data_IF_390744313993
#
_entry.id   IF_390744313993
#
_cell.length_a   1.000
_cell.length_b   1.000
_cell.length_c   1.000
_cell.angle_alpha   90.00
_cell.angle_beta   90.00
_cell.angle_gamma   90.00
#
_symmetry.space_group_name_H-M   'P 1'
#
loop_
_entity.id
_entity.type
_entity.pdbx_description
1 polymer ?
#
# COMPACT_ATOMS: atom_id res chain seq x y z
N UNK A 1 -0.82 61.40 0.55
CA UNK A 1 -0.26 62.44 -0.41
C UNK A 1 0.07 63.20 0.73
N UNK A 2 1.00 63.67 0.97
CA UNK A 2 2.76 63.32 0.09
C UNK A 2 3.70 64.02 0.96
N UNK A 3 4.57 62.88 1.68
CA UNK A 3 5.83 63.24 2.12
C UNK A 3 6.88 63.81 1.40
N UNK A 4 7.73 64.70 1.85
CA UNK A 4 9.41 65.21 1.40
C UNK A 4 10.00 64.50 1.05
N UNK A 5 11.04 65.38 0.01
CA UNK A 5 12.60 65.24 0.06
C UNK A 5 13.28 63.85 0.23
N UNK A 6 14.16 63.78 -0.16
CA UNK A 6 15.65 63.10 -0.05
C UNK A 6 16.32 63.22 -1.34
N UNK A 7 17.67 63.69 -1.19
CA UNK A 7 18.81 63.78 -1.58
C UNK A 7 19.78 63.15 -1.99
N UNK A 8 20.78 62.84 -2.44
CA UNK A 8 21.83 62.04 -3.05
C UNK A 8 22.46 62.39 -1.80
N UNK A 9 23.74 61.17 -1.77
CA UNK A 9 25.24 61.65 -1.81
C UNK A 9 26.10 60.55 -1.84
N UNK A 10 27.29 60.49 -3.04
CA UNK A 10 28.65 59.47 -2.64
C UNK A 10 30.13 61.09 -3.77
N UNK A 11 30.88 60.66 -3.63
CA UNK A 11 31.62 58.75 -3.12
C UNK A 11 33.03 59.88 -2.15
N UNK A 12 33.37 58.91 -2.08
CA UNK A 12 34.83 59.41 -1.05
C UNK A 12 35.55 58.42 -0.33
N UNK A 13 36.79 57.60 -0.79
CA UNK A 13 37.73 56.98 -0.45
C UNK A 13 38.94 57.47 0.57
N UNK A 14 39.13 56.64 1.07
CA UNK A 14 40.69 56.80 1.81
C UNK A 14 41.11 56.25 3.08
N UNK A 15 41.92 55.46 4.26
CA UNK A 15 42.55 55.41 5.02
C UNK A 15 43.02 56.22 6.16
N UNK A 16 42.79 55.42 7.54
CA UNK A 16 43.97 55.47 8.16
C UNK A 16 44.08 55.92 9.48
N UNK A 17 44.80 54.92 9.92
CA UNK A 17 45.29 54.55 11.85
C UNK A 17 45.31 54.73 12.81
N UNK A 18 45.22 54.32 13.47
CA UNK A 18 45.55 54.11 15.65
C UNK A 18 44.85 53.66 16.43
N UNK A 19 45.11 52.56 17.26
CA UNK A 19 46.00 52.26 18.04
C UNK A 19 45.08 53.01 19.57
N UNK A 20 44.78 52.57 20.78
CA UNK A 20 45.87 51.52 21.51
C UNK A 20 45.43 50.44 22.93
N UNK A 21 45.55 49.48 22.82
CA UNK A 21 46.06 48.66 24.17
C UNK A 21 45.28 48.58 25.03
N UNK A 22 44.68 47.00 25.59
CA UNK A 22 45.24 46.65 26.94
C UNK A 22 45.48 45.10 27.54
N UNK A 23 46.65 44.70 27.76
CA UNK A 23 47.40 43.52 28.04
C UNK A 23 48.02 43.85 29.06
N UNK A 24 47.93 42.69 30.39
CA UNK A 24 49.40 41.93 30.12
C UNK A 24 48.67 40.47 30.80
N UNK A 25 49.50 39.05 29.84
CA UNK A 25 50.49 38.54 30.41
C UNK A 25 50.65 38.50 31.83
N UNK A 26 51.03 36.74 31.87
CA UNK A 26 52.07 36.08 31.09
C UNK A 26 52.14 34.60 31.67
N UNK A 27 52.87 33.93 30.92
CA UNK A 27 53.78 32.85 31.41
C UNK A 27 53.21 31.65 31.80
N UNK A 28 52.77 30.13 31.64
CA UNK A 28 54.12 29.44 30.60
C UNK A 28 54.71 28.03 31.68
N UNK A 29 54.77 26.96 31.17
CA UNK A 29 55.70 26.03 31.85
C UNK A 29 55.31 24.64 31.50
N UNK A 30 55.81 24.16 31.02
CA UNK A 30 55.69 22.52 31.04
C UNK A 30 56.50 21.92 32.38
N UNK A 31 56.15 20.46 33.09
CA UNK A 31 56.50 19.35 32.78
C UNK A 31 56.59 18.28 32.24
N UNK A 32 57.44 17.04 31.12
CA UNK A 32 57.59 16.10 31.73
C UNK A 32 58.02 14.85 32.20
N UNK A 33 57.72 13.77 32.76
CA UNK A 33 58.51 12.58 33.48
C UNK A 33 57.83 11.56 32.88
N UNK A 34 58.18 10.61 32.45
CA UNK A 34 59.16 9.09 31.96
C UNK A 34 59.35 8.57 33.53
N UNK A 35 58.95 7.51 33.39
CA UNK A 35 60.28 5.98 33.39
C UNK A 35 59.48 5.26 34.65
N UNK A 36 59.63 3.53 34.55
CA UNK A 36 60.65 2.83 33.93
C UNK A 36 60.30 1.69 33.84
N UNK A 37 59.86 0.58 32.84
CA UNK A 37 60.85 -0.67 33.25
C UNK A 37 60.18 -1.91 33.90
N UNK A 38 59.94 -3.30 33.85
CA UNK A 38 60.76 -4.29 34.14
C UNK A 38 60.06 -5.58 33.58
N UNK A 39 60.44 -6.38 32.61
CA UNK A 39 60.28 -7.36 32.28
C UNK A 39 60.38 -8.74 33.44
N UNK A 40 59.13 -9.47 33.32
CA UNK A 40 59.57 -11.09 34.07
C UNK A 40 58.61 -12.34 33.15
N UNK A 41 59.42 -12.98 32.55
CA UNK A 41 59.33 -14.23 31.71
C UNK A 41 58.04 -15.16 32.95
N UNK A 42 57.71 -16.19 32.22
CA UNK A 42 57.28 -17.12 33.29
C UNK A 42 56.58 -18.43 32.03
N UNK A 43 57.65 -19.09 31.40
CA UNK A 43 56.89 -20.53 30.92
C UNK A 43 56.24 -21.38 32.20
N UNK A 44 55.32 -21.96 31.88
CA UNK A 44 55.11 -22.91 32.16
C UNK A 44 54.58 -24.31 30.90
N UNK A 45 55.10 -25.45 30.56
CA UNK A 45 54.61 -26.04 30.22
C UNK A 45 54.39 -27.56 31.14
N UNK A 46 53.21 -27.71 30.30
CA UNK A 46 52.89 -29.37 31.27
C UNK A 46 51.91 -29.65 30.25
N UNK A 47 52.82 -30.91 29.66
CA UNK A 47 51.89 -31.78 28.94
C UNK A 47 51.60 -33.13 29.26
N UNK A 48 51.11 -33.99 28.94
CA UNK A 48 50.52 -35.28 29.00
C UNK A 48 48.57 -35.58 29.04
N UNK A 49 48.11 -36.44 28.64
CA UNK A 49 48.74 -37.47 27.52
C UNK A 49 46.86 -38.10 26.88
N UNK A 50 47.41 -38.68 25.86
CA UNK A 50 47.47 -39.77 25.14
C UNK A 50 45.93 -40.20 25.79
N UNK A 51 44.87 -40.56 25.22
CA UNK A 51 44.47 -42.42 24.55
C UNK A 51 43.18 -42.18 23.64
N UNK A 52 43.01 -41.95 22.01
CA UNK A 52 42.80 -43.26 21.64
C UNK A 52 42.00 -44.13 22.14
N UNK A 53 40.92 -44.10 21.34
CA UNK A 53 39.90 -45.87 21.10
C UNK A 53 38.70 -45.57 20.39
N UNK A 54 38.51 -45.38 19.30
CA UNK A 54 38.21 -46.17 18.87
C UNK A 54 36.57 -46.63 18.89
N UNK A 55 35.80 -46.67 17.38
CA UNK A 55 34.49 -47.71 17.45
C UNK A 55 32.89 -47.66 18.38
N UNK A 56 31.73 -47.80 17.63
CA UNK A 56 31.19 -47.97 16.37
C UNK A 56 29.61 -47.71 16.09
N UNK A 57 29.19 -48.00 15.38
CA UNK A 57 28.10 -47.78 15.10
C UNK A 57 27.19 -48.19 15.84
N UNK A 58 25.65 -47.91 16.06
CA UNK A 58 24.44 -48.46 15.80
C UNK A 58 23.40 -47.68 16.37
N UNK A 59 22.08 -48.03 15.44
CA UNK A 59 20.77 -47.79 15.67
C UNK A 59 20.21 -48.36 17.08
N UNK A 60 19.35 -47.87 17.82
CA UNK A 60 17.86 -48.14 17.82
C UNK A 60 17.03 -47.24 18.47
N UNK A 61 15.64 -47.88 18.26
CA UNK A 61 14.31 -47.06 18.39
C UNK A 61 13.98 -46.99 20.33
N UNK A 62 12.80 -46.34 20.62
CA UNK A 62 12.52 -46.50 21.89
C UNK A 62 10.85 -47.20 21.95
N UNK A 63 10.78 -48.18 22.53
CA UNK A 63 9.43 -49.45 22.92
C UNK A 63 8.01 -48.66 22.99
N UNK A 64 7.09 -49.09 22.51
CA UNK A 64 5.82 -49.41 23.02
C UNK A 64 5.67 -50.77 24.38
N UNK A 65 5.06 -50.48 25.37
CA UNK A 65 4.32 -51.53 26.06
C UNK A 65 3.32 -50.51 27.27
N UNK A 66 2.20 -50.04 27.13
CA UNK A 66 1.12 -51.48 27.22
C UNK A 66 0.41 -51.62 28.82
N UNK A 67 -0.20 -51.54 29.55
CA UNK A 67 -1.40 -52.19 30.54
C UNK A 67 -2.29 -51.77 30.36
N UNK A 68 -3.04 -52.58 30.74
CA UNK A 68 -4.73 -52.57 30.46
C UNK A 68 -5.48 -51.79 31.43
N UNK A 69 -6.79 -51.85 31.44
CA UNK A 69 -7.94 -52.38 31.85
C UNK A 69 -9.29 -51.38 31.61
N UNK A 70 -10.40 -51.72 31.27
CA UNK A 70 -11.47 -53.09 30.71
C UNK A 70 -12.50 -52.14 30.48
N UNK A 71 -13.82 -53.27 30.20
CA UNK A 71 -15.33 -53.18 29.67
C UNK A 71 -16.03 -52.30 28.58
N UNK A 72 -16.24 -53.05 27.59
CA UNK A 72 -17.37 -54.51 27.20
C UNK A 72 -18.65 -54.07 26.89
N UNK A 73 -19.26 -53.97 25.36
CA UNK A 73 -20.28 -53.79 24.56
C UNK A 73 -20.99 -54.71 24.79
N UNK A 74 -22.43 -55.30 24.35
CA UNK A 74 -22.39 -55.70 22.94
C UNK A 74 -23.21 -55.16 22.00
N UNK A 75 -22.81 -55.30 20.28
CA UNK A 75 -23.40 -55.46 19.65
C UNK A 75 -24.97 -56.33 19.08
N UNK A 76 -25.62 -56.23 18.26
CA UNK A 76 -26.23 -56.97 17.06
C UNK A 76 -27.54 -56.12 16.71
N UNK A 77 -27.19 -55.99 14.91
CA UNK A 77 -27.45 -56.92 14.03
C UNK A 77 -28.99 -57.04 13.15
N UNK A 78 -28.87 -57.12 12.25
CA UNK A 78 -29.91 -57.75 10.93
C UNK A 78 -30.50 -56.68 10.11
N UNK A 79 -30.15 -57.44 8.68
CA UNK A 79 -31.06 -56.25 7.55
C UNK A 79 -32.55 -56.51 7.48
N UNK A 80 -32.87 -56.15 5.84
CA UNK A 80 -33.64 -55.43 5.79
C UNK A 80 -35.16 -55.33 4.88
N UNK A 81 -35.80 -54.53 3.76
CA UNK A 81 -37.00 -54.60 3.19
C UNK A 81 -38.38 -54.23 3.41
N UNK A 82 -38.76 -52.78 2.56
CA UNK A 82 -40.03 -52.89 2.11
C UNK A 82 -41.32 -52.76 2.32
N UNK A 83 -42.06 -51.81 2.35
CA UNK A 83 -43.30 -51.69 1.88
C UNK A 83 -43.93 -50.66 1.99
N UNK A 84 -44.73 -49.29 0.84
CA UNK A 84 -46.07 -48.99 0.36
C UNK A 84 -46.67 -48.68 1.18
N UNK A 85 -47.18 -47.15 1.23
CA UNK A 85 -48.76 -46.70 1.15
C UNK A 85 -48.29 -45.66 0.44
N UNK A 86 -50.54 -45.14 -0.46
CA UNK A 86 -50.74 -44.18 -1.30
C UNK A 86 -51.82 -43.50 -0.87
N UNK A 87 -51.51 -42.04 -1.44
CA UNK A 87 -52.61 -40.89 -2.25
C UNK A 87 -54.52 -41.48 -1.49
N UNK A 88 -55.09 -40.18 -0.95
CA UNK A 88 -55.97 -39.51 -2.00
C UNK A 88 -55.76 -37.53 -1.22
N UNK A 89 -56.35 -37.06 -2.65
CA UNK A 89 -56.42 -35.50 -2.76
C UNK A 89 -58.27 -35.30 -2.47
N UNK A 90 -58.18 -34.12 -2.54
CA UNK A 90 -59.68 -32.87 -2.09
C UNK A 90 -60.60 -32.89 -1.28
N UNK A 91 -61.12 -31.37 -0.48
CA UNK A 91 -61.67 -30.47 -1.86
C UNK A 91 -61.56 -29.32 -1.10
N UNK A 92 -61.55 -27.84 -1.41
CA UNK A 92 -62.11 -26.65 -1.46
C UNK A 92 -63.90 -26.71 -0.12
N UNK A 93 -63.60 -24.68 0.19
CA UNK A 93 -63.81 -23.27 -0.44
C UNK A 93 -63.55 -22.69 0.58
N UNK A 94 -63.39 -21.34 -0.15
CA UNK A 94 -63.74 -19.98 0.26
C UNK A 94 -63.55 -19.44 1.44
N UNK A 95 -63.12 -17.88 1.62
CA UNK A 95 -63.57 -16.35 1.51
C UNK A 95 -63.16 -15.47 0.89
N UNK A 96 -62.65 -14.35 0.15
CA UNK A 96 -62.18 -13.26 0.25
C UNK A 96 -63.03 -12.51 1.77
N UNK A 97 -62.78 -11.08 2.50
CA UNK A 97 -62.51 -9.67 1.10
C UNK A 97 -61.39 -8.95 0.96
N UNK A 98 -61.97 -7.93 0.10
CA UNK A 98 -61.26 -6.56 0.02
C UNK A 98 -61.50 -5.26 1.05
N UNK A 99 -60.67 -4.34 0.90
CA UNK A 99 -61.11 -3.35 1.75
C UNK A 99 -60.16 -2.09 1.39
N UNK A 100 -60.37 -1.02 0.42
CA UNK A 100 -59.74 0.28 0.36
C UNK A 100 -59.40 0.95 1.21
N UNK A 101 -57.90 1.67 1.50
CA UNK A 101 -57.44 2.50 2.14
C UNK A 101 -57.68 4.49 1.66
N UNK A 102 -58.70 4.57 2.50
CA UNK A 102 -59.42 5.84 2.35
C UNK A 102 -58.15 7.08 2.82
N UNK A 103 -58.06 8.24 2.29
CA UNK A 103 -57.34 9.18 3.13
C UNK A 103 -58.61 10.01 3.31
N UNK A 104 -57.86 10.19 4.91
CA UNK A 104 -58.49 11.13 5.71
C UNK A 104 -58.35 12.55 5.82
N UNK A 105 -59.00 13.89 5.71
CA UNK A 105 -58.96 15.03 6.10
C UNK A 105 -59.72 15.40 7.24
N UNK A 106 -58.97 16.52 8.25
CA UNK A 106 -59.20 18.15 8.78
C UNK A 106 -59.59 17.47 10.34
N UNK A 107 -59.77 18.22 11.17
CA UNK A 107 -59.26 20.00 11.25
C UNK A 107 -58.52 20.15 12.81
N UNK A 108 -58.01 21.35 12.52
CA UNK A 108 -57.57 22.39 13.58
C UNK A 108 -57.57 23.90 13.16
N UNK A 109 -58.82 24.08 14.73
CA UNK A 109 -58.86 26.19 14.61
C UNK A 109 -58.10 27.13 14.47
N UNK A 110 -58.13 28.19 14.12
CA UNK A 110 -57.71 29.40 13.99
C UNK A 110 -57.21 29.79 15.76
N UNK A 111 -57.10 31.47 15.86
CA UNK A 111 -57.10 32.50 14.59
C UNK A 111 -55.89 33.90 15.04
N UNK A 112 -55.68 34.59 14.23
CA UNK A 112 -55.34 35.93 14.58
C UNK A 112 -55.02 36.62 12.99
N UNK A 113 -55.68 37.36 12.43
CA UNK A 113 -56.34 38.95 12.51
C UNK A 113 -55.41 39.50 11.31
N UNK A 114 -56.02 40.09 10.60
CA UNK A 114 -55.48 41.78 10.55
C UNK A 114 -54.35 42.33 9.48
N UNK A 115 -54.27 43.10 8.15
CA UNK A 115 -55.21 44.27 7.52
C UNK A 115 -54.41 44.47 6.88
N UNK A 116 -55.22 44.28 5.24
CA UNK A 116 -54.38 44.98 4.28
C UNK A 116 -55.34 46.38 4.09
N UNK A 117 -54.78 47.89 3.64
CA UNK A 117 -55.19 48.24 2.35
C UNK A 117 -54.41 48.40 1.29
N UNK A 118 -54.64 48.33 -0.23
CA UNK A 118 -54.76 49.44 -1.17
C UNK A 118 -53.84 49.88 -1.36
N UNK A 119 -53.94 50.06 -3.06
CA UNK A 119 -52.32 50.22 -4.15
C UNK A 119 -52.33 51.93 -3.88
N UNK A 120 -51.26 52.05 -4.23
CA UNK A 120 -51.28 53.27 -5.05
C UNK A 120 -50.01 52.87 -6.39
N UNK A 121 -50.63 53.79 -7.42
CA UNK A 121 -49.36 54.04 -9.23
C UNK A 121 -48.76 55.02 -8.72
N UNK A 122 -47.21 54.73 -8.92
CA UNK A 122 -46.56 55.84 -9.81
C UNK A 122 -45.33 55.15 -10.65
N UNK A 123 -45.22 55.90 -12.00
CA UNK A 123 -44.15 55.34 -13.18
C UNK A 123 -43.08 55.49 -13.05
N UNK A 124 -41.80 55.23 -13.78
CA UNK A 124 -41.07 55.25 -14.54
C UNK A 124 -39.42 54.30 -13.89
N UNK A 125 -38.54 53.83 -14.54
CA UNK A 125 -38.03 54.10 -15.94
C UNK A 125 -37.12 52.33 -16.14
N UNK A 126 -37.39 51.91 -17.28
CA UNK A 126 -36.53 51.16 -18.25
C UNK A 126 -35.36 50.58 -17.87
N UNK A 127 -35.62 49.11 -17.50
CA UNK A 127 -34.13 48.31 -18.03
C UNK A 127 -33.69 47.96 -18.93
N UNK A 128 -32.86 48.05 -19.64
CA UNK A 128 -31.48 47.78 -20.25
C UNK A 128 -31.24 46.18 -20.69
N UNK A 129 -31.43 45.92 -21.81
CA UNK A 129 -31.41 44.48 -22.37
C UNK A 129 -30.12 44.35 -22.12
N UNK A 130 -29.51 43.50 -21.78
CA UNK A 130 -28.33 43.00 -21.46
C UNK A 130 -28.69 41.49 -22.50
N UNK A 131 -27.77 41.60 -23.38
CA UNK A 131 -28.00 40.30 -24.67
C UNK A 131 -27.08 39.42 -24.30
N UNK A 132 -27.28 38.62 -23.03
CA UNK A 132 -26.33 37.47 -22.84
C UNK A 132 -26.99 36.28 -23.20
N UNK A 133 -26.12 35.78 -25.13
CA UNK A 133 -26.57 34.56 -25.49
C UNK A 133 -26.00 33.14 -24.88
N UNK A 134 -26.32 32.82 -23.50
CA UNK A 134 -26.86 31.71 -22.63
C UNK A 134 -27.50 30.95 -22.99
N UNK A 135 -26.37 29.09 -23.64
CA UNK A 135 -27.47 28.53 -23.89
C UNK A 135 -28.34 28.05 -22.79
N UNK A 136 -29.48 27.71 -22.71
CA UNK A 136 -30.66 27.53 -21.63
C UNK A 136 -30.17 26.34 -21.18
N UNK A 137 -30.20 26.30 -19.72
CA UNK A 137 -29.45 25.40 -18.82
C UNK A 137 -30.40 24.25 -19.25
N UNK A 138 -31.46 23.51 -19.66
CA UNK A 138 -31.71 22.59 -20.34
C UNK A 138 -31.14 22.05 -21.43
N UNK A 139 -30.12 22.59 -22.08
CA UNK A 139 -28.97 22.63 -23.43
C UNK A 139 -27.76 22.02 -23.07
N UNK A 140 -27.84 22.85 -22.02
CA UNK A 140 -26.34 22.30 -21.07
C UNK A 140 -26.08 20.79 -20.57
N UNK A 141 -27.20 20.66 -20.42
CA UNK A 141 -27.80 19.23 -19.52
C UNK A 141 -27.95 18.55 -20.78
N UNK A 142 -28.43 18.58 -21.78
CA UNK A 142 -28.42 17.97 -22.93
C UNK A 142 -27.21 17.57 -23.22
N UNK A 143 -26.53 18.26 -23.36
CA UNK A 143 -25.45 18.13 -24.07
C UNK A 143 -23.86 17.23 -23.21
N UNK A 144 -24.32 17.36 -21.90
CA UNK A 144 -23.33 16.39 -20.80
C UNK A 144 -23.78 15.43 -21.50
N UNK A 145 -25.23 14.70 -21.34
CA UNK A 145 -25.52 13.63 -21.46
C UNK A 145 -25.21 12.48 -22.76
N UNK A 146 -25.26 13.87 -23.85
CA UNK A 146 -25.58 13.26 -24.79
C UNK A 146 -23.83 12.95 -25.15
N UNK A 147 -22.50 13.45 -24.60
CA UNK A 147 -21.48 13.22 -24.49
C UNK A 147 -20.93 12.05 -24.17
N UNK A 148 -21.55 11.72 -22.48
CA UNK A 148 -21.18 10.22 -22.02
C UNK A 148 -21.54 9.02 -23.01
N UNK A 149 -22.60 8.82 -24.07
CA UNK A 149 -23.33 8.01 -24.47
C UNK A 149 -22.32 7.99 -25.72
N UNK A 150 -22.10 9.30 -26.68
CA UNK A 150 -21.21 9.28 -27.92
C UNK A 150 -20.05 9.04 -27.30
N UNK A 151 -19.10 9.30 -26.41
CA UNK A 151 -18.29 9.01 -25.86
C UNK A 151 -17.86 7.33 -25.66
N UNK A 152 -18.57 6.96 -24.96
CA UNK A 152 -18.52 5.71 -25.15
C UNK A 152 -18.54 4.80 -26.49
N UNK A 153 -19.99 5.08 -27.03
CA UNK A 153 -19.69 4.35 -28.26
C UNK A 153 -18.25 4.54 -29.43
N UNK A 154 -17.85 5.61 -29.46
CA UNK A 154 -16.86 5.96 -29.90
C UNK A 154 -15.47 5.08 -29.44
N UNK A 155 -15.55 5.26 -28.08
CA UNK A 155 -14.18 4.40 -27.24
C UNK A 155 -14.52 3.17 -27.27
N UNK A 156 -15.72 2.36 -27.67
CA UNK A 156 -15.72 0.86 -27.79
C UNK A 156 -15.17 0.04 -29.12
N UNK A 157 -16.02 1.82 -30.05
CA UNK A 157 -15.62 1.45 -31.74
C UNK A 157 -14.17 1.13 -31.91
N UNK A 158 -13.45 2.52 -31.05
CA UNK A 158 -11.93 2.26 -31.28
C UNK A 158 -11.06 1.15 -30.36
N UNK A 159 -11.34 0.97 -29.22
CA UNK A 159 -11.04 0.04 -29.04
C UNK A 159 -11.29 -1.52 -29.43
N UNK A 160 -12.42 -1.95 -30.20
CA UNK A 160 -13.02 -2.95 -30.99
C UNK A 160 -11.98 -2.88 -32.42
N UNK A 161 -11.34 -1.83 -33.02
CA UNK A 161 -10.66 -1.72 -34.28
C UNK A 161 -9.57 -2.50 -34.35
N UNK A 162 -8.90 -1.74 -32.86
CA UNK A 162 -7.57 -1.85 -32.64
C UNK A 162 -7.28 -3.26 -32.38
N UNK A 163 -8.16 -4.03 -31.03
CA UNK A 163 -7.72 -5.44 -30.98
C UNK A 163 -8.18 -6.02 -31.81
N UNK A 164 -8.88 -5.81 -33.02
CA UNK A 164 -8.98 -6.72 -34.64
C UNK A 164 -8.20 -6.68 -35.03
N UNK A 165 -7.60 -5.52 -34.99
CA UNK A 165 -6.03 -5.15 -35.82
C UNK A 165 -4.73 -6.45 -35.93
N UNK A 166 -5.07 -6.39 -34.40
CA UNK A 166 -3.51 -7.38 -33.58
C UNK A 166 -4.51 -8.93 -33.62
N UNK A 167 -5.68 -9.01 -34.35
CA UNK A 167 -5.65 -10.66 -35.11
C UNK A 167 -5.43 -11.24 -35.87
N UNK A 168 -4.61 -10.57 -37.35
CA UNK A 168 -4.34 -10.60 -38.30
C UNK A 168 -2.40 -11.11 -38.41
N UNK A 169 -2.40 -11.48 -37.32
CA UNK A 169 -0.62 -12.02 -38.12
C UNK A 169 -0.66 -14.00 -37.29
N UNK A 170 -1.17 -14.66 -38.17
CA UNK A 170 -0.76 -16.02 -37.73
C UNK A 170 0.37 -16.11 -38.71
N UNK A 171 1.45 -16.42 -38.97
CA UNK A 171 2.19 -16.76 -39.74
C UNK A 171 2.24 -18.57 -39.74
N UNK A 172 0.87 -19.04 -40.72
CA UNK A 172 1.14 -20.59 -41.10
C UNK A 172 2.46 -21.03 -41.47
N UNK A 173 2.32 -21.96 -40.52
CA UNK A 173 4.02 -23.01 -40.91
C UNK A 173 3.52 -23.76 -42.34
N UNK A 174 4.16 -23.32 -43.52
CA UNK A 174 4.13 -24.07 -44.28
C UNK A 174 4.93 -25.38 -44.62
N UNK A 175 4.11 -27.05 -44.09
CA UNK A 175 4.33 -28.04 -43.99
C UNK A 175 5.45 -28.35 -45.89
N UNK A 176 6.61 -28.40 -45.93
CA UNK A 176 7.07 -28.96 -46.51
C UNK A 176 7.93 -30.36 -46.21
N UNK A 177 7.18 -31.33 -47.06
CA UNK A 177 7.67 -32.48 -47.44
C UNK A 177 8.53 -33.16 -47.75
N UNK A 178 10.08 -33.21 -47.66
CA UNK A 178 10.40 -34.43 -48.43
C UNK A 178 10.80 -35.75 -47.89
N UNK A 179 9.84 -36.64 -48.38
CA UNK A 179 9.89 -38.19 -48.54
C UNK A 179 11.55 -38.19 -48.86
N UNK A 180 12.43 -38.84 -48.12
CA UNK A 180 13.05 -39.87 -48.86
C UNK A 180 13.42 -41.14 -47.85
N UNK A 181 13.25 -42.53 -48.14
CA UNK A 181 13.55 -44.24 -47.71
C UNK A 181 14.77 -44.19 -47.01
N UNK A 182 14.49 -44.55 -46.11
CA UNK A 182 15.70 -45.40 -45.07
C UNK A 182 16.81 -46.54 -45.94
N UNK A 183 17.96 -46.67 -45.10
CA UNK A 183 18.38 -48.15 -45.17
C UNK A 183 19.54 -48.19 -43.85
N UNK A 184 19.49 -48.98 -43.21
CA UNK A 184 20.48 -49.79 -42.26
C UNK A 184 22.24 -49.54 -42.27
N UNK A 185 22.39 -49.18 -41.02
CA UNK A 185 23.41 -49.99 -39.94
C UNK A 185 24.70 -49.18 -40.77
N UNK A 186 25.35 -48.51 -39.99
CA UNK A 186 26.77 -49.24 -39.29
C UNK A 186 26.99 -48.39 -37.54
N UNK A 187 28.27 -48.91 -37.20
CA UNK A 187 28.53 -48.02 -36.00
C UNK A 187 30.36 -47.91 -36.46
N UNK A 188 30.69 -46.58 -36.03
CA UNK A 188 31.91 -46.20 -35.71
C UNK A 188 32.92 -44.76 -35.65
N UNK A 189 32.91 -44.36 -34.91
CA UNK A 189 34.10 -43.09 -34.56
C UNK A 189 33.46 -41.98 -34.18
N UNK A 190 33.55 -41.07 -33.24
CA UNK A 190 34.28 -40.26 -32.66
C UNK A 190 34.51 -39.02 -33.63
N UNK A 191 33.94 -37.91 -34.29
CA UNK A 191 34.78 -36.75 -34.41
C UNK A 191 33.50 -35.71 -33.55
N UNK A 192 34.39 -34.62 -32.61
CA UNK A 192 33.33 -33.63 -31.92
C UNK A 192 32.76 -32.88 -33.26
N UNK A 193 31.69 -32.48 -33.06
CA UNK A 193 30.88 -31.23 -33.13
C UNK A 193 30.33 -31.10 -31.94
N UNK A 194 30.32 -29.99 -31.32
CA UNK A 194 29.32 -29.28 -30.45
C UNK A 194 27.86 -29.07 -31.14
N UNK A 195 27.53 -30.05 -30.69
CA UNK A 195 25.85 -30.17 -30.97
C UNK A 195 25.12 -28.86 -30.15
N UNK A 196 24.79 -27.76 -30.82
CA UNK A 196 24.03 -26.58 -30.42
C UNK A 196 22.42 -27.85 -29.66
N UNK A 197 22.81 -28.09 -28.61
CA UNK A 197 21.13 -27.68 -27.65
C UNK A 197 20.61 -26.99 -27.66
N UNK A 198 19.43 -27.32 -28.60
CA UNK A 198 18.18 -26.11 -28.44
C UNK A 198 18.01 -26.49 -27.44
N UNK A 199 18.42 -24.92 -26.44
CA UNK A 199 18.27 -24.31 -25.01
C UNK A 199 16.99 -24.55 -24.81
N UNK A 200 16.00 -25.39 -25.02
CA UNK A 200 14.71 -25.46 -24.70
C UNK A 200 14.35 -25.26 -23.22
N UNK A 201 15.34 -24.90 -22.67
CA UNK A 201 14.97 -24.15 -21.17
C UNK A 201 14.25 -23.17 -21.57
N UNK A 202 12.60 -23.53 -21.61
CA UNK A 202 11.49 -22.02 -21.75
C UNK A 202 12.23 -20.91 -20.77
N UNK A 203 12.50 -20.04 -21.26
CA UNK A 203 13.37 -18.63 -20.52
C UNK A 203 11.51 -18.41 -19.45
N UNK A 204 11.53 -18.10 -18.36
CA UNK A 204 10.93 -18.61 -17.68
C UNK A 204 10.26 -16.82 -17.70
N UNK A 205 11.23 -15.78 -18.65
CA UNK A 205 10.86 -14.32 -18.11
C UNK A 205 10.30 -13.74 -18.50
N UNK A 206 9.65 -15.00 -20.40
CA UNK A 206 8.74 -14.81 -20.91
C UNK A 206 6.93 -14.23 -20.60
N UNK A 207 7.52 -15.47 -19.29
CA UNK A 207 5.73 -15.88 -18.48
C UNK A 207 5.86 -14.61 -17.81
N UNK A 208 6.15 -14.42 -16.72
CA UNK A 208 6.37 -13.58 -15.84
C UNK A 208 5.37 -12.08 -16.07
N UNK A 209 5.30 -11.75 -15.06
CA UNK A 209 4.38 -9.97 -15.11
C UNK A 209 5.11 -9.29 -15.92
N UNK A 210 4.47 -8.62 -16.49
CA UNK A 210 4.86 -7.14 -17.82
C UNK A 210 4.69 -5.68 -16.67
N UNK A 211 5.60 -5.23 -16.50
CA UNK A 211 5.83 -3.94 -15.91
C UNK A 211 4.59 -2.68 -16.31
N UNK A 212 4.04 -2.41 -15.59
CA UNK A 212 3.53 -0.92 -15.41
C UNK A 212 4.40 0.08 -15.83
N UNK A 213 3.84 1.08 -16.89
CA UNK A 213 4.68 2.24 -17.13
C UNK A 213 4.81 3.26 -15.64
N UNK A 214 5.95 3.72 -15.29
CA UNK A 214 5.77 4.53 -14.57
C UNK A 214 5.03 5.62 -14.01
N UNK A 215 5.04 6.33 -15.13
CA UNK A 215 3.63 7.41 -15.73
C UNK A 215 2.56 6.53 -14.87
N UNK A 216 1.98 5.64 -14.79
CA UNK A 216 0.80 4.70 -14.56
C UNK A 216 1.16 4.64 -13.44
N UNK A 217 1.65 4.16 -12.86
CA UNK A 217 1.85 3.80 -11.48
C UNK A 217 2.15 5.46 -10.33
N UNK A 218 2.84 6.28 -11.24
CA UNK A 218 2.56 7.90 -10.48
C UNK A 218 1.37 8.39 -10.65
N UNK A 219 0.63 8.23 -11.25
CA UNK A 219 -0.66 8.43 -11.56
C UNK A 219 -1.42 8.04 -10.59
N UNK A 220 -1.73 6.73 -10.21
CA UNK A 220 -2.14 6.18 -9.71
C UNK A 220 -2.29 6.46 -7.89
N UNK A 221 -0.63 6.79 -7.97
CA UNK A 221 -0.29 6.85 -6.04
C UNK A 221 -0.32 8.25 -6.38
N UNK A 222 -0.59 9.32 -6.99
CA UNK A 222 -1.41 10.71 -6.86
C UNK A 222 -2.87 10.86 -6.63
N UNK A 223 -3.47 9.43 -7.59
CA UNK A 223 -4.97 10.00 -7.23
C UNK A 223 -5.04 8.81 -6.05
N UNK A 224 -4.40 8.34 -4.76
CA UNK A 224 -4.57 7.62 -4.06
C UNK A 224 -4.38 8.93 -2.97
N UNK A 225 -3.31 9.44 -2.88
CA UNK A 225 -3.17 10.90 -2.01
C UNK A 225 -4.48 11.73 -1.64
N UNK A 226 -4.89 11.78 -3.06
CA UNK A 226 -6.28 13.16 -3.17
C UNK A 226 -7.24 11.93 -2.56
N UNK A 227 -7.79 10.91 -2.55
CA UNK A 227 -8.50 9.41 -1.61
C UNK A 227 -8.48 9.79 -0.46
N UNK A 228 -7.15 9.71 -0.05
CA UNK A 228 -6.77 9.78 1.70
C UNK A 228 -7.28 11.39 1.84
N UNK A 229 -6.63 12.13 1.19
CA UNK A 229 -7.26 13.66 1.35
C UNK A 229 -8.64 14.04 1.81
N UNK A 230 -9.16 13.72 0.88
CA UNK A 230 -11.09 13.44 0.88
C UNK A 230 -11.31 12.99 2.13
N UNK A 231 -10.94 11.55 2.26
CA UNK A 231 -10.98 10.92 3.48
C UNK A 231 -11.04 11.33 4.88
N UNK A 232 -10.03 12.04 4.84
CA UNK A 232 -9.54 12.85 5.94
C UNK A 232 -10.62 13.98 6.36
N UNK A 233 -10.78 14.80 5.01
CA UNK A 233 -11.65 16.02 5.47
C UNK A 233 -13.18 15.84 5.40
N UNK A 234 -13.47 14.65 4.85
CA UNK A 234 -14.93 14.40 4.94
C UNK A 234 -15.74 13.92 6.32
N UNK A 235 -13.68 13.10 7.06
CA UNK A 235 -14.46 11.96 8.18
C UNK A 235 -14.15 12.21 9.48
N UNK A 236 -13.26 13.77 9.36
CA UNK A 236 -12.77 13.72 11.14
C UNK A 236 -12.85 15.52 11.21
N UNK A 237 -12.98 15.68 12.40
CA UNK A 237 -13.53 16.90 13.01
C UNK A 237 -12.70 17.99 13.51
N UNK A 238 -12.38 19.52 13.45
CA UNK A 238 -10.99 20.18 14.52
C UNK A 238 -11.86 20.65 15.21
N UNK A 239 -12.75 19.89 16.26
CA UNK A 239 -12.80 20.55 17.04
C UNK A 239 -12.01 19.81 18.12
N UNK A 240 -11.93 20.54 19.57
CA UNK A 240 -11.26 20.11 20.82
C UNK A 240 -11.51 18.98 20.94
N UNK A 241 -10.09 18.09 20.74
CA UNK A 241 -10.02 16.91 21.17
C UNK A 241 -9.73 16.37 23.31
N UNK A 242 -10.58 15.71 22.96
CA UNK A 242 -10.58 15.29 24.60
C UNK A 242 -9.30 14.24 25.16
N UNK A 243 -8.78 13.58 24.29
CA UNK A 243 -7.78 12.76 24.41
C UNK A 243 -6.36 13.73 24.76
N UNK A 244 -5.43 13.10 25.85
CA UNK A 244 -4.19 13.78 26.32
C UNK A 244 -3.45 13.51 25.08
N UNK A 245 -2.54 14.26 24.89
CA UNK A 245 -1.15 13.91 23.80
C UNK A 245 -0.56 12.93 24.25
N UNK A 246 -0.13 12.29 25.09
CA UNK A 246 0.37 10.98 25.69
C UNK A 246 -0.36 9.76 25.06
N UNK A 247 -1.34 9.80 25.25
CA UNK A 247 -2.60 8.73 24.70
C UNK A 247 -2.60 8.58 23.67
N UNK A 248 -2.39 9.66 22.98
CA UNK A 248 -2.11 9.55 21.36
C UNK A 248 -0.75 8.86 20.88
N UNK A 249 0.33 9.41 21.77
CA UNK A 249 1.30 9.40 20.91
C UNK A 249 1.47 7.48 21.56
N UNK A 250 1.01 6.97 22.69
CA UNK A 250 1.27 5.69 22.92
C UNK A 250 0.25 5.01 21.61
N UNK A 251 -1.08 5.60 21.55
CA UNK A 251 -1.97 4.75 20.03
C UNK A 251 -0.97 4.68 18.66
N UNK A 252 -0.13 5.80 18.56
CA UNK A 252 0.44 5.99 17.11
C UNK A 252 1.83 4.90 17.41
N UNK A 253 2.56 5.06 18.28
CA UNK A 253 3.59 3.89 18.62
C UNK A 253 3.33 2.51 18.66
N UNK A 254 1.87 1.83 18.85
CA UNK A 254 0.94 0.99 18.76
C UNK A 254 0.76 0.62 16.72
N UNK A 255 0.73 2.05 16.34
CA UNK A 255 0.99 1.77 14.93
C UNK A 255 2.19 1.56 14.35
N UNK A 256 3.26 1.57 15.03
CA UNK A 256 3.98 0.79 14.34
C UNK A 256 5.13 2.47 14.03
N UNK A 257 4.90 3.52 14.59
CA UNK A 257 5.12 5.39 13.88
C UNK A 257 6.70 5.46 15.13
N UNK A 258 6.56 4.64 16.08
CA UNK A 258 7.73 4.57 17.09
C UNK A 258 9.40 3.76 16.75
N UNK A 259 9.31 3.32 15.65
CA UNK A 259 10.51 2.19 15.12
C UNK A 259 11.77 3.29 14.69
N UNK A 260 11.88 4.43 14.25
CA UNK A 260 13.03 4.98 13.98
C UNK A 260 13.09 6.17 14.91
N UNK A 261 14.59 6.44 15.59
CA UNK A 261 14.62 7.80 16.05
C UNK A 261 15.16 8.71 14.81
N UNK A 262 15.65 7.98 13.64
CA UNK A 262 16.36 9.05 12.91
C UNK A 262 14.59 9.03 11.71
N UNK A 263 13.31 8.55 12.02
CA UNK A 263 12.41 9.42 11.05
C UNK A 263 11.63 10.56 12.06
N UNK A 264 11.73 11.66 11.38
CA UNK A 264 11.16 12.51 12.38
C UNK A 264 9.73 12.90 11.06
N UNK A 265 8.54 13.35 11.64
CA UNK A 265 8.61 13.40 13.35
C UNK A 265 7.97 12.42 13.79
N UNK A 266 8.69 12.10 15.09
CA UNK A 266 7.70 11.05 16.23
C UNK A 266 6.67 11.19 16.65
N UNK A 267 6.17 10.03 17.28
CA UNK A 267 5.30 9.96 17.55
C UNK A 267 4.42 10.87 19.04
N UNK A 268 5.09 11.81 19.68
CA UNK A 268 4.90 12.53 20.67
C UNK A 268 4.82 13.76 20.01
N UNK A 269 5.64 14.29 18.61
CA UNK A 269 5.07 15.42 17.57
C UNK A 269 3.86 15.23 16.75
N UNK A 270 3.78 14.31 16.60
CA UNK A 270 2.84 13.59 15.54
C UNK A 270 1.67 13.90 16.48
N UNK A 271 1.32 13.47 17.90
CA UNK A 271 0.38 13.59 18.90
C UNK A 271 -0.05 15.21 19.12
N UNK A 272 1.30 16.10 19.17
CA UNK A 272 0.72 17.38 19.10
C UNK A 272 0.17 18.14 18.12
N UNK A 273 0.59 17.56 16.62
CA UNK A 273 0.16 18.23 15.75
C UNK A 273 -1.04 17.74 15.54
N UNK A 274 -1.84 16.23 15.75
CA UNK A 274 -3.19 15.85 15.45
C UNK A 274 -4.27 16.93 16.43
N UNK A 275 -3.32 17.26 17.78
CA UNK A 275 -4.11 17.69 18.98
C UNK A 275 -4.36 19.22 18.04
N UNK A 276 -3.85 20.09 17.59
CA UNK A 276 -3.52 21.13 17.27
C UNK A 276 -4.92 20.98 15.70
N UNK A 277 -5.63 22.37 16.07
CA UNK A 277 -7.38 22.13 14.82
C UNK A 277 -6.29 22.49 13.45
N UNK A 278 -5.05 23.37 13.42
CA UNK A 278 -4.32 24.06 12.29
C UNK A 278 -3.77 22.89 11.36
N UNK A 279 -3.16 22.02 12.15
CA UNK A 279 -2.36 21.19 11.58
C UNK A 279 -2.90 19.60 11.30
N UNK A 280 -4.10 19.45 12.33
CA UNK A 280 -4.92 17.89 12.49
C UNK A 280 -5.06 17.38 10.75
N UNK A 281 -5.32 18.01 9.93
CA UNK A 281 -5.91 17.05 8.71
C UNK A 281 -4.18 17.02 8.12
N UNK A 282 -3.47 17.37 7.29
CA UNK A 282 -2.77 16.74 7.19
C UNK A 282 -1.31 15.72 8.38
N UNK A 283 -1.57 16.28 9.52
CA UNK A 283 -1.18 15.04 10.40
C UNK A 283 -2.39 13.76 10.54
N UNK A 284 -3.72 13.38 10.18
CA UNK A 284 -4.19 12.89 10.08
C UNK A 284 -4.08 11.88 8.88
N UNK A 285 -3.98 13.03 7.82
CA UNK A 285 -3.59 12.43 6.69
C UNK A 285 -1.93 11.66 6.29
N UNK A 286 -0.96 12.13 6.81
CA UNK A 286 0.03 11.70 6.83
C UNK A 286 0.08 10.54 7.73
N UNK A 287 -0.68 10.04 8.86
CA UNK A 287 -0.59 9.11 9.60
C UNK A 287 -1.48 7.87 8.88
N UNK A 288 -2.42 8.34 8.36
CA UNK A 288 -3.51 7.40 7.37
C UNK A 288 -2.30 6.88 6.53
N UNK A 289 -1.95 6.87 5.36
CA UNK A 289 -1.12 7.35 4.72
C UNK A 289 0.27 6.37 5.12
N UNK A 290 0.96 6.73 5.94
CA UNK A 290 2.15 5.93 6.36
C UNK A 290 1.56 4.39 7.13
N UNK A 291 0.82 4.45 7.86
CA UNK A 291 0.49 3.29 8.45
C UNK A 291 -0.40 2.36 6.84
N UNK A 292 -1.16 2.76 5.92
CA UNK A 292 -1.65 2.23 4.82
C UNK A 292 -0.49 1.74 4.08
N UNK A 293 0.44 2.26 3.71
CA UNK A 293 1.88 2.03 2.46
C UNK A 293 2.38 1.13 3.25
N UNK A 294 2.90 1.49 4.54
CA UNK A 294 3.62 0.40 5.44
C UNK A 294 3.11 -1.08 5.61
N UNK A 295 1.61 -0.72 5.54
CA UNK A 295 1.05 -2.52 5.32
C UNK A 295 0.95 -2.96 3.87
N UNK A 296 1.69 -2.26 2.89
CA UNK A 296 1.48 -2.62 2.08
C UNK A 296 3.50 -2.91 1.14
N UNK A 297 3.99 -2.64 2.34
CA UNK A 297 5.55 -3.12 2.17
C UNK A 297 5.94 -4.26 2.15
N UNK A 298 6.78 -4.49 1.03
CA UNK A 298 6.81 -6.25 0.79
C UNK A 298 8.27 -6.88 2.07
N UNK A 299 8.74 -5.77 2.71
CA UNK A 299 9.94 -5.59 3.56
C UNK A 299 9.68 -5.75 4.97
N UNK A 300 7.83 -5.35 5.28
CA UNK A 300 7.11 -5.05 6.36
C UNK A 300 6.98 -6.48 7.23
N UNK A 301 7.48 -6.14 8.40
CA UNK A 301 7.00 -7.59 9.22
C UNK A 301 6.05 -7.59 10.24
N UNK A 302 5.25 -6.22 9.66
CA UNK A 302 3.87 -6.35 10.46
C UNK A 302 2.94 -7.39 10.59
N UNK A 303 1.95 -7.51 11.52
CA UNK A 303 1.09 -8.28 11.85
C UNK A 303 -0.57 -7.81 10.75
N UNK A 304 -0.22 -6.25 10.74
CA UNK A 304 -1.61 -6.23 9.89
C UNK A 304 -1.15 -5.69 8.44
N UNK A 305 -0.40 -6.49 7.80
CA UNK A 305 -0.27 -6.87 6.22
C UNK A 305 -1.44 -6.64 5.18
N UNK A 306 -1.27 -6.07 4.71
CA UNK A 306 -2.62 -5.80 3.38
C UNK A 306 -1.86 -6.81 2.28
N UNK A 307 -0.50 -6.87 2.25
CA UNK A 307 -0.22 -8.04 0.77
C UNK A 307 -0.75 -9.68 1.30
N UNK A 308 -0.76 -10.68 0.56
CA UNK A 308 -1.04 -11.96 0.44
C UNK A 308 -0.08 -12.77 1.72
N UNK A 309 -0.87 -13.65 2.29
CA UNK A 309 -0.42 -13.86 3.83
C UNK A 309 0.83 -14.79 3.80
N UNK A 310 0.78 -15.20 2.07
CA UNK A 310 1.90 -16.13 1.47
C UNK A 310 3.54 -15.02 1.57
N UNK A 311 2.79 -14.39 1.44
CA UNK A 311 4.58 -13.19 1.41
C UNK A 311 4.76 -12.09 2.52
N UNK A 312 3.43 -11.87 3.62
CA UNK A 312 3.87 -11.57 4.77
C UNK A 312 4.35 -12.57 5.72
N UNK A 313 4.08 -13.86 5.23
CA UNK A 313 4.34 -14.87 6.08
C UNK A 313 6.16 -15.12 5.87
N UNK A 314 6.35 -15.26 4.90
CA UNK A 314 8.22 -15.46 4.79
C UNK A 314 8.95 -14.06 5.20
N UNK A 315 8.25 -13.23 4.73
CA UNK A 315 8.66 -12.11 5.25
C UNK A 315 9.50 -11.89 7.08
N UNK A 316 8.26 -12.46 7.84
CA UNK A 316 8.17 -12.76 9.24
C UNK A 316 9.10 -13.82 9.49
N UNK A 317 9.62 -14.93 9.07
CA UNK A 317 10.30 -16.35 9.01
C UNK A 317 11.58 -16.17 8.54
N UNK A 318 12.06 -14.79 7.53
CA UNK A 318 13.01 -14.82 6.96
C UNK A 318 14.03 -14.25 8.25
N UNK A 319 15.25 -15.04 7.98
CA UNK A 319 16.54 -14.65 8.97
C UNK A 319 17.10 -13.10 8.54
N UNK A 320 17.88 -12.77 9.30
CA UNK A 320 18.39 -11.55 8.91
C UNK A 320 19.57 -12.18 8.57
N UNK A 321 20.49 -11.12 7.36
CA UNK A 321 21.18 -11.44 6.43
C UNK A 321 22.44 -11.50 7.63
N UNK A 322 23.38 -12.95 7.72
CA UNK A 322 24.42 -13.37 8.14
C UNK A 322 25.70 -11.88 7.91
N UNK A 323 26.16 -11.54 9.05
CA UNK A 323 27.15 -10.16 8.98
C UNK A 323 28.62 -10.24 8.50
N UNK A 324 28.83 -11.65 7.73
CA UNK A 324 30.45 -11.70 7.64
C UNK A 324 30.30 -12.67 6.49
N UNK A 325 29.27 -13.52 6.09
CA UNK A 325 29.08 -14.47 5.12
C UNK A 325 27.73 -14.62 4.25
N UNK A 326 27.01 -13.64 4.67
CA UNK A 326 25.77 -13.33 3.99
C UNK A 326 26.18 -12.42 3.21
N UNK A 327 26.09 -12.60 1.57
CA UNK A 327 25.53 -11.53 0.53
C UNK A 327 24.03 -10.78 0.35
N UNK A 328 23.89 -9.27 1.21
CA UNK A 328 23.00 -9.07 1.18
C UNK A 328 22.75 -8.84 -0.68
N UNK A 329 23.10 -8.47 -1.56
CA UNK A 329 23.10 -8.35 -2.97
C UNK A 329 22.29 -10.13 -3.43
N UNK A 330 22.92 -11.19 -2.93
CA UNK A 330 22.55 -12.61 -3.62
C UNK A 330 20.91 -12.74 -2.62
N UNK A 331 20.75 -12.17 -1.20
CA UNK A 331 19.30 -12.11 -1.16
C UNK A 331 18.65 -11.44 -1.57
N UNK A 332 18.77 -9.58 -2.08
CA UNK A 332 18.18 -9.14 -2.42
C UNK A 332 17.66 -10.03 -4.69
N UNK A 333 18.49 -10.17 -4.90
CA UNK A 333 18.37 -11.28 -6.47
C UNK A 333 17.41 -12.07 -5.96
N UNK A 334 17.45 -12.85 -4.66
CA UNK A 334 16.52 -14.04 -4.46
C UNK A 334 15.08 -13.79 -4.50
N UNK A 335 15.09 -12.45 -3.24
CA UNK A 335 13.93 -11.98 -2.81
C UNK A 335 13.07 -10.99 -4.03
N UNK A 336 13.76 -10.43 -4.67
CA UNK A 336 13.89 -10.04 -6.35
C UNK A 336 12.71 -10.87 -7.44
N UNK A 337 13.28 -12.32 -7.40
CA UNK A 337 13.10 -13.69 -7.88
C UNK A 337 11.84 -14.62 -7.43
N UNK A 338 12.27 -14.45 -6.21
CA UNK A 338 11.02 -15.40 -5.61
C UNK A 338 9.60 -14.54 -5.99
N UNK A 339 9.54 -12.97 -5.68
CA UNK A 339 8.80 -12.14 -5.26
C UNK A 339 8.23 -12.06 -6.95
N UNK A 340 8.57 -12.79 -7.93
CA UNK A 340 8.36 -12.65 -9.32
C UNK A 340 7.35 -13.37 -9.68
N UNK A 341 8.03 -14.52 -8.85
CA UNK A 341 6.96 -15.81 -8.89
C UNK A 341 5.89 -16.22 -8.13
N UNK A 342 5.86 -15.61 -7.16
CA UNK A 342 4.52 -15.89 -6.34
C UNK A 342 4.00 -14.92 -7.25
N UNK A 343 4.20 -13.53 -7.12
CA UNK A 343 3.20 -12.86 -7.81
C UNK A 343 2.73 -13.15 -9.41
N UNK A 344 3.25 -14.08 -10.06
CA UNK A 344 2.84 -14.52 -11.49
C UNK A 344 2.07 -15.94 -10.95
N UNK A 345 2.07 -16.78 -9.73
CA UNK A 345 1.70 -17.45 -9.22
C UNK A 345 0.26 -17.30 -8.81
N UNK A 346 0.09 -16.56 -7.62
CA UNK A 346 -0.83 -15.63 -7.32
C UNK A 346 -2.03 -14.74 -8.50
N UNK A 347 -1.52 -14.89 -9.43
CA UNK A 347 -1.83 -14.24 -10.63
C UNK A 347 -3.17 -15.29 -11.44
N UNK A 348 -4.74 -15.07 -11.18
CA UNK A 348 -5.59 -15.76 -11.49
C UNK A 348 -5.68 -16.07 -13.32
N UNK A 349 -5.24 -14.32 -13.69
CA UNK A 349 -5.19 -14.24 -15.07
C UNK A 349 -3.46 -14.10 -16.08
N UNK A 350 -3.10 -15.28 -15.49
CA UNK A 350 -1.29 -15.40 -15.46
C UNK A 350 -1.03 -14.89 -17.44
N UNK A 351 -2.24 -15.96 -17.98
CA UNK A 351 -1.60 -15.66 -19.62
C UNK A 351 -1.76 -14.42 -20.06
N UNK A 352 -2.48 -12.97 -19.49
CA UNK A 352 -2.55 -11.66 -19.37
C UNK A 352 -1.25 -11.04 -19.46
N UNK A 353 -0.36 -11.70 -18.79
CA UNK A 353 0.97 -11.12 -17.86
C UNK A 353 0.57 -9.64 -17.70
N UNK A 354 -0.36 -9.45 -16.86
CA UNK A 354 -0.95 -8.01 -16.08
C UNK A 354 -0.61 -8.20 -14.90
N UNK A 355 -0.96 -7.07 -13.80
CA UNK A 355 -0.51 -7.17 -12.85
C UNK A 355 -1.66 -7.47 -12.13
N UNK A 356 -1.87 -8.33 -10.75
CA UNK A 356 -2.53 -8.97 -9.78
C UNK A 356 -3.72 -8.07 -9.44
N UNK A 357 -4.81 -8.70 -9.67
CA UNK A 357 -6.54 -7.92 -9.58
C UNK A 357 -6.69 -8.45 -8.09
N UNK A 358 -6.52 -7.80 -7.09
CA UNK A 358 -7.01 -8.68 -5.77
C UNK A 358 -8.35 -8.34 -5.51
N UNK A 359 -8.87 -10.14 -4.55
CA UNK A 359 -10.57 -10.19 -4.98
C UNK A 359 -10.47 -9.43 -3.55
N UNK A 360 -11.91 -8.08 -3.78
CA UNK A 360 -12.07 -7.39 -2.44
C UNK A 360 -13.10 -8.30 -1.29
N UNK A 361 -13.61 -9.47 -1.48
CA UNK A 361 -13.90 -9.96 -0.42
C UNK A 361 -12.58 -10.77 0.65
N UNK A 362 -11.64 -11.36 -0.28
CA UNK A 362 -10.76 -12.07 0.55
C UNK A 362 -9.66 -10.79 1.28
N UNK A 363 -9.64 -9.75 0.56
CA UNK A 363 -9.04 -8.79 1.22
C UNK A 363 -9.80 -8.54 2.66
N UNK A 364 -11.05 -7.82 2.73
CA UNK A 364 -12.42 -7.38 3.47
C UNK A 364 -11.67 -7.64 4.94
N UNK A 365 -11.29 -8.89 5.31
CA UNK A 365 -10.60 -9.11 6.42
C UNK A 365 -9.60 -8.57 7.09
N UNK A 366 -8.52 -8.19 6.24
CA UNK A 366 -7.27 -7.84 6.57
C UNK A 366 -7.53 -6.26 6.76
N UNK A 367 -8.35 -5.61 5.62
CA UNK A 367 -8.53 -4.25 5.55
C UNK A 367 -9.40 -3.57 6.71
N UNK A 368 -10.31 -4.84 7.35
CA UNK A 368 -10.82 -4.13 8.75
C UNK A 368 -9.83 -4.41 10.16
N UNK A 369 -9.22 -5.47 10.20
CA UNK A 369 -7.94 -5.80 11.20
C UNK A 369 -7.25 -4.10 11.52
N UNK A 370 -6.36 -3.84 10.14
CA UNK A 370 -6.21 -2.68 9.82
C UNK A 370 -6.90 -1.43 10.15
N UNK A 371 -8.17 -1.23 9.67
CA UNK A 371 -8.70 -0.20 10.46
C UNK A 371 -9.42 0.22 11.62
N UNK A 372 -9.30 -1.38 12.24
CA UNK A 372 -9.46 -1.90 13.98
C UNK A 372 -8.46 -1.03 14.76
N UNK A 373 -7.07 -1.56 14.07
CA UNK A 373 -5.92 -0.70 14.82
C UNK A 373 -5.47 0.68 14.97
N UNK A 374 -6.01 1.51 13.39
CA UNK A 374 -5.56 2.81 13.35
C UNK A 374 -6.99 3.50 14.21
N UNK A 375 -8.47 2.66 14.25
CA UNK A 375 -9.00 2.85 15.61
C UNK A 375 -8.69 3.80 16.89
N UNK A 376 -7.56 2.65 17.12
CA UNK A 376 -7.13 3.62 18.12
C UNK A 376 -6.75 4.95 18.47
N UNK A 377 -6.18 5.02 17.56
CA UNK A 377 -6.07 6.78 17.66
C UNK A 377 -6.83 7.67 17.02
N UNK A 378 -7.65 7.34 15.84
CA UNK A 378 -8.46 8.03 14.84
C UNK A 378 -9.40 8.15 15.48
N UNK A 379 -10.10 7.46 16.69
CA UNK A 379 -11.46 7.56 17.15
C UNK A 379 -11.70 8.80 18.04
N UNK A 380 -10.18 9.35 18.22
CA UNK A 380 -10.52 10.80 18.97
C UNK A 380 -10.89 11.98 17.68
N UNK A 381 -10.99 11.78 16.73
CA UNK A 381 -10.91 12.60 16.15
C UNK A 381 -12.59 12.18 14.85
N UNK A 382 -13.38 11.57 15.54
CA UNK A 382 -14.73 11.01 14.94
C UNK A 382 -15.71 11.94 15.80
N UNK A 383 -16.74 12.27 14.99
CA UNK A 383 -17.68 12.68 15.63
C UNK A 383 -19.15 11.26 15.99
N UNK A 384 -19.45 11.52 17.50
CA UNK A 384 -19.99 10.37 17.60
C UNK A 384 -21.57 10.11 16.83
N UNK A 385 -21.91 10.95 15.70
CA UNK A 385 -23.09 10.95 14.95
C UNK A 385 -22.60 10.73 13.80
N UNK A 386 -21.29 10.71 13.42
CA UNK A 386 -21.14 10.46 11.73
C UNK A 386 -20.91 8.49 11.65
N UNK A 387 -22.06 8.09 11.65
CA UNK A 387 -21.98 6.53 11.03
C UNK A 387 -21.27 6.63 9.56
N UNK A 388 -20.02 5.93 9.57
CA UNK A 388 -20.07 4.90 8.37
C UNK A 388 -18.03 5.59 8.11
N UNK A 389 -17.80 6.50 8.64
CA UNK A 389 -16.48 6.77 8.36
C UNK A 389 -15.40 5.33 8.61
N UNK A 390 -15.68 4.23 9.24
CA UNK A 390 -14.94 3.17 9.45
C UNK A 390 -15.05 2.30 8.20
N UNK A 391 -16.42 2.21 7.62
CA UNK A 391 -16.42 2.10 6.47
C UNK A 391 -15.87 2.89 5.19
N UNK A 392 -16.19 3.42 5.19
CA UNK A 392 -15.37 4.50 4.11
C UNK A 392 -13.54 4.15 4.48
N UNK A 393 -13.31 4.14 5.43
CA UNK A 393 -12.07 3.72 5.48
C UNK A 393 -11.48 2.85 4.97
N UNK A 394 -12.22 1.86 5.61
CA UNK A 394 -12.27 0.28 4.80
C UNK A 394 -11.72 0.05 3.02
N UNK A 395 -13.12 1.20 2.78
CA UNK A 395 -12.96 1.39 1.21
C UNK A 395 -11.69 1.82 0.71
N UNK A 396 -11.15 2.96 1.04
CA UNK A 396 -9.63 3.64 1.05
C UNK A 396 -8.53 2.92 1.06
N UNK A 397 -8.64 1.95 2.05
CA UNK A 397 -7.91 0.96 2.23
C UNK A 397 -7.65 -0.14 1.42
N UNK A 398 -8.95 -0.77 0.79
CA UNK A 398 -9.34 -1.58 -0.35
C UNK A 398 -8.24 -1.18 -1.90
N UNK A 399 -8.45 -0.20 -2.26
CA UNK A 399 -7.92 0.65 -3.09
C UNK A 399 -6.32 0.89 -2.82
N UNK A 400 -5.90 1.56 -1.60
CA UNK A 400 -4.60 1.32 -1.79
C UNK A 400 -3.97 -0.02 -2.15
N UNK A 401 -4.92 -1.28 -1.27
CA UNK A 401 -4.34 -2.45 -1.69
C UNK A 401 -4.25 -2.94 -2.86
N UNK A 402 -5.33 -1.96 -3.82
CA UNK A 402 -4.98 -2.92 -5.15
C UNK A 402 -3.95 -2.08 -5.95
N UNK A 403 -3.55 -1.07 -5.91
CA UNK A 403 -2.10 -0.18 -5.81
C UNK A 403 -1.04 -1.06 -5.41
N UNK A 404 -0.61 -1.31 -3.82
CA UNK A 404 0.01 -2.37 -3.28
C UNK A 404 0.15 -3.58 -4.23
N UNK A 405 -0.41 -4.33 -4.75
CA UNK A 405 -0.86 -5.14 -5.03
C UNK A 405 -0.26 -5.10 -6.61
N UNK A 406 -0.39 -4.33 -7.38
CA UNK A 406 0.18 -3.19 -8.58
C UNK A 406 1.52 -3.24 -8.74
N UNK A 407 2.06 -2.50 -7.43
CA UNK A 407 3.78 -2.81 -6.50
C UNK A 407 4.02 -3.85 -6.69
N UNK A 408 3.84 -4.56 -5.83
CA UNK A 408 4.05 -6.04 -5.64
C UNK A 408 4.56 -6.66 -7.13
N UNK A 409 3.34 -6.96 -7.83
CA UNK A 409 3.62 -7.22 -9.38
C UNK A 409 4.45 -6.98 -10.22
N UNK A 410 5.52 -6.10 -9.71
CA UNK A 410 6.18 -5.21 -10.49
C UNK A 410 7.88 -5.58 -10.76
N UNK A 411 8.14 -6.20 -11.63
CA UNK A 411 9.16 -6.66 -12.03
C UNK A 411 10.94 -6.01 -11.00
N UNK A 412 10.89 -5.20 -10.73
CA UNK A 412 12.02 -4.11 -10.31
C UNK A 412 11.29 -4.47 -9.16
N UNK A 413 12.20 -4.31 -8.00
CA UNK A 413 12.01 -3.61 -6.18
C UNK A 413 11.74 -2.30 -6.29
N UNK A 414 10.35 -2.21 -5.65
CA UNK A 414 9.99 -0.59 -5.57
C UNK A 414 9.77 -0.38 -4.06
N UNK A 415 9.96 0.70 -3.65
CA UNK A 415 10.28 0.98 -1.95
C UNK A 415 9.26 2.57 -1.53
N UNK A 416 8.47 2.63 -0.75
CA UNK A 416 7.90 3.68 -0.21
C UNK A 416 8.81 5.03 0.51
N UNK A 417 8.63 6.27 0.00
CA UNK A 417 9.37 7.28 0.35
C UNK A 417 8.51 8.12 1.31
N UNK A 418 9.08 8.01 2.42
CA UNK A 418 8.38 9.09 3.76
C UNK A 418 9.43 9.74 4.00
N UNK A 419 10.69 10.00 3.52
CA UNK A 419 11.70 10.65 3.98
C UNK A 419 11.51 12.12 3.19
N UNK A 420 11.58 13.38 3.85
CA UNK A 420 11.53 14.62 3.04
C UNK A 420 13.10 15.54 3.55
N UNK A 421 14.00 14.69 4.74
CA UNK A 421 15.34 15.31 5.12
C UNK A 421 14.92 17.07 5.77
N UNK A 422 13.98 17.39 6.45
CA UNK A 422 13.27 18.12 7.37
C UNK A 422 12.38 17.99 7.87
N UNK A 423 12.38 18.14 9.59
CA UNK A 423 11.84 18.52 10.42
C UNK A 423 10.50 18.93 10.30
N UNK A 424 10.24 19.83 9.64
CA UNK A 424 8.95 20.62 9.62
C UNK A 424 8.34 20.17 8.73
N UNK A 425 8.67 18.94 7.51
CA UNK A 425 8.12 18.47 6.33
C UNK A 425 7.20 17.29 7.02
N UNK A 426 5.71 17.19 6.76
CA UNK A 426 4.81 15.90 6.48
C UNK A 426 4.98 15.11 4.85
N UNK A 427 4.90 14.41 4.74
CA UNK A 427 4.22 13.25 3.97
C UNK A 427 3.45 13.04 3.89
N UNK A 428 2.28 13.37 3.42
CA UNK A 428 0.80 13.33 3.20
C UNK A 428 0.56 12.05 2.29
N UNK A 429 1.73 11.89 1.26
CA UNK A 429 1.28 11.14 0.59
C UNK A 429 3.02 10.17 -0.36
N UNK A 430 3.14 9.14 0.20
CA UNK A 430 4.48 8.77 -0.22
C UNK A 430 4.97 8.49 -1.02
N UNK A 431 5.98 9.38 -1.57
CA UNK A 431 7.21 8.75 -2.80
C UNK A 431 7.04 7.10 -3.02
N UNK A 432 7.57 7.26 -4.25
CA UNK A 432 8.02 6.00 -5.05
C UNK A 432 9.27 5.54 -5.66
N UNK A 433 10.03 4.60 -5.25
CA UNK A 433 11.53 4.73 -5.93
C UNK A 433 11.52 3.14 -6.18
N UNK A 434 12.23 2.99 -7.14
CA UNK A 434 13.05 2.16 -7.93
C UNK A 434 14.04 1.54 -7.51
N UNK A 435 14.42 0.92 -6.67
CA UNK A 435 15.88 0.83 -5.78
C UNK A 435 16.74 -0.42 -6.57
N UNK A 436 15.87 -1.57 -7.05
CA UNK A 436 16.58 -2.49 -7.80
C UNK A 436 16.21 -2.77 -9.29
N UNK A 437 16.75 -3.58 -10.44
CA UNK A 437 16.10 -4.08 -11.48
C UNK A 437 15.09 -5.06 -11.15
N UNK A 438 14.69 -5.81 -12.50
CA UNK A 438 14.29 -6.87 -12.79
C UNK A 438 14.76 -8.42 -11.95
N UNK A 439 16.39 -7.79 -11.82
CA UNK A 439 16.98 -9.27 -11.48
C UNK A 439 17.50 -8.86 -10.05
N UNK A 440 17.02 -8.25 -9.62
CA UNK A 440 17.22 -7.51 -8.05
C UNK A 440 18.85 -6.61 -7.84
N UNK A 441 19.14 -6.49 -9.18
CA UNK A 441 20.58 -5.70 -9.33
C UNK A 441 20.08 -4.13 -8.36
N UNK A 442 21.02 -4.31 -7.27
CA UNK A 442 20.75 -2.85 -6.42
C UNK A 442 21.27 -1.48 -7.77
N UNK A 443 20.39 -0.65 -7.90
CA UNK A 443 20.08 0.52 -9.10
C UNK A 443 20.46 1.81 -7.80
N UNK A 444 20.61 2.84 -8.36
CA UNK A 444 20.71 4.10 -8.28
C UNK A 444 19.28 4.66 -7.74
N UNK A 445 18.52 4.65 -6.76
CA UNK A 445 17.42 5.16 -6.40
C UNK A 445 16.97 6.00 -7.49
N UNK A 446 15.71 5.24 -8.29
CA UNK A 446 15.49 5.69 -9.51
C UNK A 446 13.55 6.47 -9.05
N UNK A 447 13.88 8.26 -8.59
CA UNK A 447 12.55 8.43 -8.77
C UNK A 447 11.43 8.65 -9.38
N UNK A 448 10.30 7.39 -9.43
CA UNK A 448 9.13 7.34 -9.93
C UNK A 448 8.04 8.53 -9.60
N UNK A 449 8.45 8.69 -8.54
CA UNK A 449 7.39 10.04 -8.62
C UNK A 449 7.97 10.48 -6.43
N UNK A 450 7.52 11.99 -6.83
CA UNK A 450 8.40 12.19 -5.29
C UNK A 450 7.12 12.23 -4.05
N UNK A 451 7.44 12.17 -3.11
CA UNK A 451 6.68 12.32 -1.85
C UNK A 451 6.01 13.44 -1.86
N UNK A 452 4.71 13.56 -1.70
CA UNK A 452 4.04 14.96 -1.69
C UNK A 452 3.77 15.22 -0.32
N UNK A 453 4.58 16.78 0.11
CA UNK A 453 5.30 17.20 1.17
C UNK A 453 4.34 18.27 2.09
N UNK A 454 4.06 18.55 3.07
CA UNK A 454 3.08 19.75 3.48
C UNK A 454 3.81 20.24 4.92
N UNK A 455 4.90 21.74 4.75
CA UNK A 455 5.46 22.91 5.41
C UNK A 455 4.27 22.73 6.74
N UNK A 456 4.55 22.35 7.57
CA UNK A 456 3.84 22.54 8.79
C UNK A 456 3.75 24.01 9.54
#
# INVERSE_FOLDING_TARGET
MSAAANTSPTPGVGNGVGATSSTPAASAATPATTSETAAVTSSTTTAASTEQTTQTFQTSTPPTAETESSSSSPAVKVDPVTSSSTTPVSQVPSSQPTINTSSSQIPSKSPTLSTSPAAIVSSTATPVPDTSNGLSTGAVAGIAVGCAIAGLVIGILVAFLLLKRRSKFNPEPQIIETRTEGKSFDSRAFTVTPAETPSAVSDLDQFLLAPKPDKELAGELQSLGHLIEQHVEDNYHLFPVKQSISSLSEALAKLGLAVDEDMLPGPAQLAGMAANPMTRYVTLQHVISRVIFESLAVKSTSETSMLPPAVSSLMREMPPCEKHLGSPEAISQALTRWRQMVAFLLNPNRSERGSIIPDESSLAPQARDLVVAMKSFLGAFVEEEKSGQECHLQDVVLECARFGYMVLSQPADLEWKFETGHTEDLVVCPGLEKVSDSQGIGCKAEVICPPEVYRV
#
